data_IF_286640105529
#
_entry.id   IF_286640105529
#
_cell.length_a   1.000
_cell.length_b   1.000
_cell.length_c   1.000
_cell.angle_alpha   90.00
_cell.angle_beta   90.00
_cell.angle_gamma   90.00
#
_symmetry.space_group_name_H-M   'P 1'
#
loop_
_entity.id
_entity.type
_entity.pdbx_description
1 polymer ?
#
# COMPACT_ATOMS: atom_id res chain seq x y z
N UNK A 1 10.77 -14.60 7.37
CA UNK A 1 10.43 -13.71 6.29
C UNK A 1 9.21 -14.47 5.55
N UNK A 2 8.74 -13.75 4.60
CA UNK A 2 7.84 -13.88 3.67
C UNK A 2 8.70 -14.92 2.25
N UNK A 3 9.41 -14.37 2.07
CA UNK A 3 10.53 -15.16 0.73
C UNK A 3 11.13 -16.57 1.14
N UNK A 4 11.01 -16.44 2.47
CA UNK A 4 11.80 -17.86 2.90
C UNK A 4 10.23 -18.80 3.05
N UNK A 5 9.48 -18.36 3.23
CA UNK A 5 7.77 -18.88 3.55
C UNK A 5 7.47 -19.46 2.06
N UNK A 6 7.67 -18.74 0.97
CA UNK A 6 7.52 -19.01 0.03
C UNK A 6 8.36 -20.22 -0.83
N UNK A 7 9.56 -20.18 -0.60
CA UNK A 7 10.84 -20.99 -0.65
C UNK A 7 10.38 -22.08 -0.44
N UNK A 8 9.87 -22.77 1.25
CA UNK A 8 9.44 -23.44 1.66
C UNK A 8 7.83 -24.70 0.53
N UNK A 9 7.14 -23.22 0.48
CA UNK A 9 6.39 -23.62 -0.19
C UNK A 9 6.29 -24.21 -2.28
N UNK A 10 7.61 -24.17 -2.19
CA UNK A 10 8.02 -24.62 -3.64
C UNK A 10 7.74 -23.95 -4.72
N UNK A 11 7.66 -22.40 -4.60
CA UNK A 11 7.57 -20.97 -5.48
C UNK A 11 9.58 -21.09 -5.87
N UNK A 12 9.78 -20.91 -6.98
CA UNK A 12 10.68 -20.04 -8.00
C UNK A 12 11.29 -19.11 -7.49
N UNK A 13 12.30 -18.85 -7.23
CA UNK A 13 12.83 -17.43 -7.45
C UNK A 13 12.28 -16.01 -7.99
N UNK A 14 12.15 -16.15 -8.88
CA UNK A 14 11.70 -15.03 -9.88
C UNK A 14 10.01 -14.96 -9.62
N UNK A 15 9.13 -16.32 -8.86
CA UNK A 15 8.05 -16.04 -8.69
C UNK A 15 7.70 -15.32 -7.18
N UNK A 16 8.92 -15.78 -6.24
CA UNK A 16 8.99 -15.20 -5.14
C UNK A 16 9.03 -13.41 -5.06
N UNK A 17 10.14 -13.08 -6.56
CA UNK A 17 10.45 -11.50 -6.29
C UNK A 17 9.21 -11.31 -6.87
N UNK A 18 8.42 -11.19 -7.91
CA UNK A 18 7.32 -11.23 -8.13
C UNK A 18 6.19 -10.99 -7.00
N UNK A 19 5.94 -11.85 -6.61
CA UNK A 19 5.18 -11.99 -5.07
C UNK A 19 5.34 -10.76 -4.32
N UNK A 20 6.67 -11.00 -4.00
CA UNK A 20 7.24 -9.65 -3.11
C UNK A 20 7.04 -8.54 -3.72
N UNK A 21 7.49 -7.82 -4.79
CA UNK A 21 7.22 -7.02 -5.57
C UNK A 21 5.82 -6.30 -5.74
N UNK A 22 4.64 -7.08 -6.11
CA UNK A 22 3.05 -6.80 -5.75
C UNK A 22 3.12 -6.34 -4.51
N UNK A 23 3.37 -6.83 -3.32
CA UNK A 23 3.11 -6.21 -2.02
C UNK A 23 3.59 -5.60 -1.47
N UNK A 24 5.48 -5.08 -1.70
CA UNK A 24 5.99 -4.01 -1.22
C UNK A 24 6.53 -2.79 -2.37
N UNK A 25 5.52 -3.06 -3.41
CA UNK A 25 6.19 -2.12 -4.54
C UNK A 25 7.68 -1.85 -5.32
N UNK A 26 7.50 -1.57 -6.52
CA UNK A 26 8.91 -0.86 -7.33
C UNK A 26 9.96 0.07 -6.71
N UNK A 27 8.82 1.13 -6.02
CA UNK A 27 9.50 2.12 -5.33
C UNK A 27 9.91 3.23 -6.84
N UNK A 28 9.57 3.04 -7.72
CA UNK A 28 9.70 3.60 -8.64
C UNK A 28 8.77 3.71 -10.07
N UNK A 29 8.64 4.93 -10.40
CA UNK A 29 7.12 5.25 -11.30
C UNK A 29 8.28 4.74 -12.79
N UNK A 30 8.97 4.37 -12.85
CA UNK A 30 10.11 4.28 -14.34
C UNK A 30 9.50 3.54 -15.14
N UNK A 31 8.71 2.08 -15.08
CA UNK A 31 7.79 1.08 -15.71
C UNK A 31 6.51 1.62 -14.83
N UNK A 32 5.99 2.22 -14.52
CA UNK A 32 4.43 1.82 -13.75
C UNK A 32 3.47 2.42 -15.16
N UNK A 33 2.36 2.01 -14.99
CA UNK A 33 1.12 1.79 -15.64
C UNK A 33 0.55 3.27 -15.65
N UNK A 34 0.22 4.05 -17.01
CA UNK A 34 -0.05 5.55 -16.97
C UNK A 34 0.89 6.78 -16.26
N UNK A 35 0.98 6.31 -14.78
CA UNK A 35 1.89 7.16 -14.55
C UNK A 35 3.37 7.18 -14.40
N UNK A 36 4.19 7.40 -15.67
CA UNK A 36 5.51 7.12 -15.55
C UNK A 36 6.46 7.96 -16.19
N UNK A 37 7.76 7.81 -16.53
CA UNK A 37 8.37 9.59 -16.46
C UNK A 37 8.22 9.87 -17.76
N UNK A 38 8.41 9.07 -18.84
CA UNK A 38 7.80 9.99 -20.21
C UNK A 38 5.91 10.42 -19.98
N UNK A 39 5.10 9.58 -19.60
CA UNK A 39 4.20 10.76 -18.90
C UNK A 39 4.09 11.93 -18.62
N UNK A 40 5.17 11.92 -17.25
CA UNK A 40 5.52 13.38 -16.53
C UNK A 40 5.99 14.13 -17.54
N UNK A 41 6.96 13.70 -18.30
CA UNK A 41 7.55 14.73 -19.34
C UNK A 41 6.53 15.18 -20.28
N UNK A 42 5.55 14.78 -21.02
CA UNK A 42 4.16 15.16 -21.31
C UNK A 42 3.52 16.20 -20.76
N UNK A 43 3.89 16.13 -19.45
CA UNK A 43 2.85 17.41 -18.42
C UNK A 43 4.18 18.52 -17.84
N UNK A 44 5.27 18.52 -18.93
CA UNK A 44 6.03 19.74 -18.07
C UNK A 44 7.21 19.55 -17.30
N UNK A 45 7.25 18.01 -16.86
CA UNK A 45 8.15 17.61 -15.85
C UNK A 45 9.48 17.56 -16.45
N UNK A 46 10.46 18.19 -15.41
CA UNK A 46 11.80 18.19 -16.13
C UNK A 46 12.55 16.98 -15.47
N UNK A 47 13.66 16.54 -15.75
CA UNK A 47 14.17 15.51 -15.13
C UNK A 47 14.91 16.18 -13.53
N UNK A 48 15.09 17.12 -13.27
CA UNK A 48 15.12 17.83 -11.74
C UNK A 48 13.87 17.29 -10.58
N UNK A 49 12.62 17.67 -11.52
CA UNK A 49 11.56 17.45 -10.88
C UNK A 49 11.30 15.42 -10.53
N UNK A 50 11.45 14.81 -11.38
CA UNK A 50 11.56 13.52 -11.33
C UNK A 50 12.29 12.87 -10.54
N UNK A 51 13.63 13.48 -10.92
CA UNK A 51 14.55 12.94 -9.32
C UNK A 51 14.18 13.40 -7.90
N UNK A 52 13.66 14.18 -8.30
CA UNK A 52 12.86 14.56 -6.74
C UNK A 52 11.62 13.82 -6.19
N UNK A 53 10.61 13.46 -7.19
CA UNK A 53 9.72 12.32 -6.83
C UNK A 53 10.41 10.91 -6.90
N UNK A 54 11.03 10.30 -7.25
CA UNK A 54 12.17 8.90 -7.18
C UNK A 54 12.47 8.97 -5.88
N UNK A 55 13.25 10.24 -5.49
CA UNK A 55 14.14 9.70 -4.20
C UNK A 55 13.26 10.09 -3.00
N UNK A 56 11.63 10.45 -3.38
CA UNK A 56 11.05 10.26 -2.18
C UNK A 56 10.04 9.53 -1.85
N UNK A 57 9.84 8.54 -3.38
CA UNK A 57 8.98 7.10 -3.86
C UNK A 57 8.94 6.32 -2.68
N UNK A 58 10.56 5.98 -2.21
CA UNK A 58 10.70 4.64 -1.49
C UNK A 58 10.41 4.81 0.15
N UNK A 59 9.83 5.80 0.52
CA UNK A 59 9.44 6.22 2.07
C UNK A 59 8.08 6.28 2.05
N UNK A 60 7.37 6.41 0.84
CA UNK A 60 5.45 7.08 0.44
C UNK A 60 4.79 5.37 0.75
N UNK A 61 3.82 5.76 1.26
CA UNK A 61 2.57 4.52 1.35
C UNK A 61 1.56 5.14 0.47
N UNK A 62 2.13 6.18 -0.07
CA UNK A 62 0.55 6.71 -1.39
C UNK A 62 1.67 7.45 -2.27
N UNK A 63 1.46 7.23 -3.74
CA UNK A 63 1.72 8.25 -4.88
C UNK A 63 1.63 9.70 -4.28
N UNK A 64 0.52 9.98 -4.21
CA UNK A 64 -0.24 11.26 -3.97
C UNK A 64 0.43 12.29 -3.10
N UNK A 65 1.38 11.57 -2.05
CA UNK A 65 2.04 12.10 -1.09
C UNK A 65 3.67 13.01 -1.39
N UNK A 66 3.54 12.41 -2.65
CA UNK A 66 5.14 12.81 -3.08
C UNK A 66 4.89 13.66 -4.33
N UNK A 67 3.61 13.65 -5.27
CA UNK A 67 2.84 14.89 -6.06
C UNK A 67 2.44 15.91 -4.98
N UNK A 68 3.32 17.14 -4.80
CA UNK A 68 3.23 17.91 -3.88
C UNK A 68 3.49 19.25 -4.25
N UNK A 69 3.46 20.48 -3.61
CA UNK A 69 4.12 21.74 -3.40
C UNK A 69 6.08 21.46 -2.92
N UNK A 70 5.66 21.04 -1.76
CA UNK A 70 7.14 20.75 -1.09
C UNK A 70 7.69 20.06 -1.35
N UNK A 71 7.78 19.12 -2.35
CA UNK A 71 8.63 18.23 -3.25
C UNK A 71 8.92 18.44 -4.20
N UNK A 72 8.07 18.90 -5.11
CA UNK A 72 8.37 19.94 -6.44
C UNK A 72 8.83 20.92 -6.31
N UNK A 73 8.65 21.77 -5.44
CA UNK A 73 8.64 23.16 -5.38
C UNK A 73 7.24 23.92 -5.65
N UNK A 74 7.16 25.12 -4.89
CA UNK A 74 5.91 26.00 -5.20
C UNK A 74 6.21 26.76 -6.90
N UNK A 75 7.33 27.23 -7.06
CA UNK A 75 7.47 28.13 -8.33
C UNK A 75 7.59 27.12 -9.43
N UNK A 76 7.64 25.82 -9.63
CA UNK A 76 7.30 24.20 -10.62
C UNK A 76 5.66 23.94 -10.72
N UNK A 77 5.12 24.30 -9.72
CA UNK A 77 3.67 24.17 -9.18
C UNK A 77 3.05 25.45 -9.94
N UNK A 78 3.33 26.80 -9.27
CA UNK A 78 2.87 27.59 -10.45
C UNK A 78 2.94 28.06 -11.50
N UNK A 79 4.78 28.07 -11.87
CA UNK A 79 5.27 29.07 -12.84
C UNK A 79 4.83 27.50 -14.10
N UNK A 80 5.32 26.34 -14.04
CA UNK A 80 4.66 25.47 -15.32
C UNK A 80 3.74 24.44 -14.99
N UNK A 81 3.31 24.20 -14.08
CA UNK A 81 1.81 23.06 -14.13
C UNK A 81 0.74 24.57 -14.17
N UNK A 82 0.66 25.58 -14.13
CA UNK A 82 -0.36 26.57 -13.69
C UNK A 82 -1.16 26.40 -12.46
N UNK A 83 -0.99 25.91 -11.33
CA UNK A 83 -1.41 25.84 -10.20
C UNK A 83 -1.85 26.98 -9.50
N UNK A 84 -3.01 27.82 -9.28
CA UNK A 84 -2.94 28.43 -8.44
C UNK A 84 -2.32 28.26 -7.11
N UNK A 85 -2.12 29.32 -6.30
CA UNK A 85 -1.57 29.07 -5.01
C UNK A 85 -2.12 28.56 -3.96
N UNK A 86 -3.65 29.22 -4.08
CA UNK A 86 -4.29 28.94 -3.55
C UNK A 86 -5.01 27.21 -3.65
N UNK A 87 -4.64 26.80 -4.36
CA UNK A 87 -5.31 25.33 -4.64
C UNK A 87 -4.05 24.78 -3.70
N UNK A 88 -2.82 24.57 -4.00
CA UNK A 88 -1.69 24.28 -3.36
C UNK A 88 -2.11 24.17 -1.63
N UNK A 89 -2.22 25.42 -0.89
CA UNK A 89 -2.58 25.34 0.03
C UNK A 89 -3.70 24.65 0.53
N UNK A 90 -4.95 24.08 -0.15
CA UNK A 90 -5.90 23.14 -0.13
C UNK A 90 -5.44 21.78 0.38
N UNK A 91 -5.78 21.24 1.37
CA UNK A 91 -5.21 20.04 1.74
C UNK A 91 -6.24 18.78 1.22
N UNK A 92 -7.63 19.74 0.72
CA UNK A 92 -8.00 18.34 -0.67
C UNK A 92 -7.61 18.03 -1.98
N UNK A 93 -6.73 19.35 -2.18
CA UNK A 93 -5.69 19.30 -3.20
C UNK A 93 -5.19 17.85 -4.32
N UNK A 94 -5.46 17.01 -5.49
CA UNK A 94 -5.18 16.18 -5.63
C UNK A 94 -4.36 16.68 -6.70
N UNK A 95 -2.89 16.44 -7.08
CA UNK A 95 -2.01 17.32 -8.08
C UNK A 95 -1.94 16.32 -9.43
N UNK A 96 -1.91 14.95 -9.02
CA UNK A 96 -2.48 13.86 -10.24
C UNK A 96 -4.06 14.11 -11.10
N UNK A 97 -4.75 14.17 -10.22
CA UNK A 97 -5.86 14.07 -10.97
C UNK A 97 -6.35 15.52 -11.48
N UNK A 98 -5.60 16.23 -10.68
CA UNK A 98 -5.12 18.18 -12.00
C UNK A 98 -4.88 18.08 -13.27
N UNK A 99 -3.64 17.46 -13.20
CA UNK A 99 -3.11 17.02 -14.59
C UNK A 99 -3.89 15.84 -15.56
N UNK A 100 -4.97 15.51 -14.98
CA UNK A 100 -5.59 14.61 -15.67
C UNK A 100 -5.76 13.37 -15.44
N UNK A 101 -4.59 12.80 -14.59
CA UNK A 101 -4.59 11.54 -14.75
C UNK A 101 -6.37 10.63 -13.88
N UNK A 102 -6.66 9.56 -14.46
CA UNK A 102 -8.23 9.27 -13.89
C UNK A 102 -7.40 8.30 -12.72
N UNK A 103 -8.51 8.63 -11.49
CA UNK A 103 -8.14 7.32 -10.46
C UNK A 103 -7.69 6.14 -10.85
N UNK A 104 -8.34 5.09 -12.08
CA UNK A 104 -8.21 3.90 -12.20
C UNK A 104 -6.34 4.00 -12.87
N UNK A 105 -5.81 4.73 -13.35
CA UNK A 105 -4.19 5.50 -13.39
C UNK A 105 -3.25 5.61 -12.26
N UNK A 106 -4.25 6.82 -11.40
CA UNK A 106 -3.23 6.48 -10.25
C UNK A 106 -3.30 5.31 -9.48
N UNK A 107 -4.76 4.59 -9.52
CA UNK A 107 -4.70 3.50 -8.13
C UNK A 107 -3.27 2.76 -8.65
N UNK A 108 -3.31 2.69 -10.50
CA UNK A 108 -2.40 1.35 -10.66
C UNK A 108 -1.14 1.49 -10.65
N UNK A 109 -0.68 3.28 -10.92
CA UNK A 109 0.20 3.44 -10.61
C UNK A 109 1.30 3.25 -9.12
N UNK A 110 0.34 3.98 -8.40
CA UNK A 110 0.14 3.32 -6.88
C UNK A 110 0.69 2.17 -6.55
N UNK A 111 -0.13 0.75 -6.67
CA UNK A 111 -0.07 -0.93 -6.67
C UNK A 111 1.11 -0.83 -7.23
N UNK A 112 1.70 -0.62 -8.15
CA UNK A 112 3.23 -0.75 -8.82
C UNK A 112 4.33 -0.16 -8.03
N UNK A 113 4.17 1.15 -7.95
CA UNK A 113 5.00 1.82 -6.59
C UNK A 113 5.17 2.01 -5.57
N UNK A 114 4.18 1.79 -4.79
CA UNK A 114 3.84 1.51 -3.42
C UNK A 114 3.90 0.16 -2.74
N UNK A 115 3.04 -0.82 -3.75
CA UNK A 115 2.92 -2.14 -3.52
C UNK A 115 1.52 -2.42 -2.66
N UNK A 116 0.30 -3.26 -2.42
CA UNK A 116 -0.38 -3.51 -2.50
C UNK A 116 -0.85 -3.80 -0.81
N UNK A 117 0.00 -3.95 -0.16
CA UNK A 117 0.56 -4.07 1.38
C UNK A 117 -0.02 -5.46 1.75
N UNK A 118 -0.57 -6.27 0.51
CA UNK A 118 -1.04 -7.81 0.73
C UNK A 118 -0.75 -8.66 -0.40
N UNK A 119 -0.81 -9.71 -0.19
CA UNK A 119 -0.17 -11.14 -0.98
C UNK A 119 -1.65 -11.83 -1.97
N UNK A 120 -2.81 -10.97 -0.89
CA UNK A 120 -4.07 -11.53 -1.84
C UNK A 120 -3.95 -10.74 -2.71
N UNK A 121 -4.39 -11.96 -4.32
CA UNK A 121 -3.91 -11.63 -5.63
C UNK A 121 -2.84 -11.52 -6.03
N UNK A 122 -1.69 -11.86 -5.06
CA UNK A 122 -0.34 -11.92 -5.86
C UNK A 122 -0.04 -12.69 -6.94
N UNK A 123 0.59 -12.58 -8.83
CA UNK A 123 0.75 -13.20 -9.49
C UNK A 123 1.37 -14.63 -9.09
N UNK A 124 1.11 -15.42 -9.53
CA UNK A 124 1.67 -16.85 -9.16
C UNK A 124 1.15 -17.70 -7.56
N UNK A 125 0.92 -16.70 -6.62
CA UNK A 125 0.40 -17.36 -5.42
C UNK A 125 -1.19 -18.04 -5.32
N UNK A 126 -0.72 -19.44 -5.00
CA UNK A 126 -1.99 -19.96 -4.90
C UNK A 126 -2.84 -19.68 -3.35
N UNK A 127 -4.19 -20.06 -3.84
CA UNK A 127 -5.24 -19.25 -2.81
C UNK A 127 -5.29 -20.17 -1.31
N UNK A 128 -4.82 -21.78 -1.91
CA UNK A 128 -4.63 -22.55 -0.91
C UNK A 128 -3.14 -21.97 -0.01
N UNK A 129 -2.28 -21.23 -0.47
CA UNK A 129 -1.18 -20.84 0.49
C UNK A 129 -1.52 -19.69 1.15
N UNK A 130 -2.59 -18.92 0.92
CA UNK A 130 -2.71 -17.59 1.20
C UNK A 130 -2.85 -17.80 3.06
N UNK A 131 -3.13 -18.83 3.68
CA UNK A 131 -3.67 -18.47 4.77
C UNK A 131 -2.35 -18.51 5.56
N UNK A 132 -1.33 -19.00 5.04
CA UNK A 132 0.40 -18.66 5.43
C UNK A 132 0.06 -17.83 5.96
N UNK A 133 -0.01 -16.74 5.27
CA UNK A 133 0.05 -15.17 5.50
C UNK A 133 -0.91 -14.29 6.04
N UNK A 134 -1.55 -14.88 6.49
CA UNK A 134 -2.97 -14.13 7.17
C UNK A 134 -2.22 -13.41 8.07
N UNK A 135 -2.90 -12.41 8.26
CA UNK A 135 -2.11 -11.24 9.44
C UNK A 135 -3.44 -10.71 10.39
N UNK A 136 -2.79 -10.54 11.49
CA UNK A 136 -4.15 -10.10 12.64
C UNK A 136 -4.75 -9.18 11.99
N UNK A 137 -5.09 -8.19 11.28
CA UNK A 137 -5.64 -7.83 10.44
C UNK A 137 -5.55 -7.35 9.32
N UNK A 138 -6.18 -6.81 8.27
CA UNK A 138 -6.22 -7.03 6.68
C UNK A 138 -5.41 -5.79 6.61
N UNK A 139 -4.74 -6.57 5.58
CA UNK A 139 -3.83 -5.39 5.09
C UNK A 139 -4.02 -4.67 3.81
N UNK A 140 -2.92 -3.41 3.74
CA UNK A 140 -3.24 -2.60 2.59
C UNK A 140 -4.72 -2.14 2.32
N UNK A 141 -5.11 -1.57 1.29
CA UNK A 141 -6.50 -0.88 0.32
C UNK A 141 -7.42 -2.58 0.00
N UNK A 142 -6.59 -3.72 -0.13
CA UNK A 142 -7.40 -4.37 -0.92
C UNK A 142 -7.07 -5.94 -0.26
N UNK A 143 -6.30 -6.10 1.02
CA UNK A 143 -6.51 -7.19 1.99
C UNK A 143 -7.97 -7.58 2.64
N UNK A 144 -8.34 -8.56 2.51
CA UNK A 144 -9.68 -9.09 2.99
C UNK A 144 -9.54 -10.28 4.33
N UNK A 145 -8.53 -10.96 4.49
CA UNK A 145 -8.06 -11.78 5.07
C UNK A 145 -7.65 -11.52 6.53
N UNK A 146 -8.20 -11.74 7.33
CA UNK A 146 -7.59 -11.77 8.79
C UNK A 146 -8.02 -12.81 9.66
N UNK A 147 -7.48 -13.73 10.46
CA UNK A 147 -7.97 -14.44 11.86
C UNK A 147 -9.52 -13.44 12.31
N UNK A 148 -10.36 -14.28 12.68
CA UNK A 148 -11.66 -13.48 13.06
C UNK A 148 -11.64 -13.43 14.53
N UNK A 149 -12.25 -12.31 15.38
CA UNK A 149 -11.93 -12.39 16.72
C UNK A 149 -12.21 -13.51 17.78
N UNK A 150 -13.14 -14.11 17.15
CA UNK A 150 -13.32 -15.54 17.61
C UNK A 150 -12.01 -16.36 17.96
N UNK A 151 -11.65 -16.51 16.47
CA UNK A 151 -10.35 -17.14 16.35
C UNK A 151 -9.15 -16.70 17.54
N UNK A 152 -8.93 -15.21 17.69
CA UNK A 152 -7.84 -15.11 18.53
C UNK A 152 -8.86 -15.26 20.33
N UNK A 153 -10.03 -15.35 20.60
CA UNK A 153 -10.59 -15.75 22.03
C UNK A 153 -10.19 -17.01 21.98
N UNK A 154 -10.76 -17.89 20.97
CA UNK A 154 -9.95 -19.05 21.37
C UNK A 154 -8.68 -19.54 21.47
N UNK A 155 -7.67 -18.95 20.83
CA UNK A 155 -6.25 -19.02 21.09
C UNK A 155 -6.00 -18.89 22.39
N UNK A 156 -6.57 -17.80 22.80
CA UNK A 156 -6.28 -17.30 24.24
C UNK A 156 -7.12 -18.15 25.38
N UNK A 157 -8.14 -18.49 25.13
CA UNK A 157 -8.53 -19.68 26.05
C UNK A 157 -7.95 -20.83 26.33
N UNK A 158 -7.56 -21.03 25.16
CA UNK A 158 -6.64 -22.65 25.07
C UNK A 158 -5.04 -22.27 25.65
N UNK A 159 -4.63 -21.53 25.60
CA UNK A 159 -3.24 -20.91 25.98
C UNK A 159 -3.55 -20.82 27.37
N UNK A 160 -4.75 -20.30 27.99
CA UNK A 160 -4.75 -19.85 29.36
C UNK A 160 -4.68 -21.26 30.08
N UNK A 161 -5.00 -22.50 29.61
CA UNK A 161 -4.80 -23.38 30.38
C UNK A 161 -3.28 -24.19 30.44
N UNK A 162 -2.36 -23.47 30.17
CA UNK A 162 -1.24 -23.88 30.03
C UNK A 162 -0.07 -22.70 31.04
N UNK A 163 -0.69 -21.65 31.72
CA UNK A 163 -0.40 -20.28 32.18
C UNK A 163 -0.64 -20.64 33.40
N UNK A 164 0.33 -19.67 34.47
CA UNK A 164 0.13 -19.95 35.51
C UNK A 164 -0.43 -18.59 36.14
N UNK A 165 -0.53 -17.97 35.26
CA UNK A 165 -1.18 -16.19 35.31
C UNK A 165 -1.97 -16.18 34.21
N UNK A 166 -2.68 -14.83 34.65
CA UNK A 166 -3.37 -14.32 33.59
C UNK A 166 -3.02 -14.12 32.04
N UNK A 167 -3.81 -14.38 31.12
CA UNK A 167 -3.37 -13.44 30.03
C UNK A 167 -3.98 -12.42 29.54
N UNK A 168 -3.86 -11.40 28.86
CA UNK A 168 -4.33 -10.29 28.28
C UNK A 168 -4.24 -10.03 26.89
N UNK A 169 -5.46 -9.96 26.05
CA UNK A 169 -4.78 -9.51 24.60
C UNK A 169 -5.96 -8.10 24.64
N UNK A 170 -5.66 -7.32 23.78
CA UNK A 170 -6.42 -6.67 22.67
C UNK A 170 -6.68 -7.09 21.86
N UNK A 171 -7.87 -6.86 21.47
CA UNK A 171 -8.50 -7.17 20.37
C UNK A 171 -9.06 -5.85 19.34
N UNK A 172 -8.76 -5.70 18.45
CA UNK A 172 -9.13 -4.32 17.74
C UNK A 172 -10.41 -4.73 16.88
N UNK A 173 -11.44 -4.47 16.83
CA UNK A 173 -12.55 -4.30 16.01
C UNK A 173 -12.38 -3.66 14.62
N UNK A 174 -13.05 -3.87 13.80
CA UNK A 174 -13.10 -2.63 12.60
C UNK A 174 -14.31 -1.71 13.12
N UNK A 175 -13.96 -0.39 12.31
CA UNK A 175 -14.80 0.76 12.89
C UNK A 175 -16.32 0.69 12.45
N UNK A 176 -16.76 -0.39 11.78
CA UNK A 176 -17.80 -1.10 10.95
C UNK A 176 -18.82 -2.17 12.06
N UNK A 177 -18.05 -2.73 13.19
CA UNK A 177 -18.56 -3.23 14.52
C UNK A 177 -19.74 -2.74 14.76
N UNK A 178 -20.68 -4.02 15.28
CA UNK A 178 -22.37 -3.25 15.98
C UNK A 178 -21.88 -3.85 17.37
N UNK A 179 -22.71 -3.14 18.17
CA UNK A 179 -22.56 -3.32 19.59
C UNK A 179 -23.01 -4.85 19.84
N UNK A 180 -23.39 -5.96 18.94
CA UNK A 180 -23.63 -7.30 18.98
C UNK A 180 -22.33 -7.91 18.84
N UNK A 181 -21.35 -7.52 17.79
CA UNK A 181 -20.07 -7.90 17.66
C UNK A 181 -19.08 -7.80 18.83
N UNK A 182 -19.27 -6.37 20.17
CA UNK A 182 -18.73 -6.69 21.32
C UNK A 182 -19.06 -7.72 22.24
N UNK A 183 -20.65 -8.05 21.74
CA UNK A 183 -21.17 -8.71 23.25
C UNK A 183 -21.06 -10.36 23.05
N UNK A 184 -20.47 -10.95 21.70
CA UNK A 184 -20.31 -12.36 21.23
C UNK A 184 -18.58 -12.39 22.69
#
# INVERSE_FOLDING_TARGET
>A
SVPAALAKQGYRSNEIEEIVSYAVGHGSLGNAPGINHTALIGHGFGQAEIDKIETALPSAFDIRFVFNQWTLGADFCTGVLGIPEAKLMDPSFDLLTHLGFSRAEIDAANDHVCGTMTLEGAPHLKQEHYSIFDCANPCGKKGKRYPSVNSHIYMMAGAQSFTTGAISKTINLPNCSSMSDVQE
#
